data_IF_821962755187
#
_entry.id   IF_821962755187
#
_cell.length_a   1.000
_cell.length_b   1.000
_cell.length_c   1.000
_cell.angle_alpha   90.00
_cell.angle_beta   90.00
_cell.angle_gamma   90.00
#
_symmetry.space_group_name_H-M   'P 1'
#
loop_
_entity.id
_entity.type
_entity.pdbx_description
1 polymer ?
#
# COMPACT_ATOMS: atom_id res chain seq x y z
N UNK A 1 -37.91 60.25 -8.86
CA UNK A 1 -38.84 59.25 -8.24
C UNK A 1 -39.36 58.34 -9.54
N UNK A 2 -39.06 57.00 -9.68
CA UNK A 2 -39.41 55.95 -10.67
C UNK A 2 -37.90 56.14 -11.66
N UNK A 3 -37.31 54.98 -10.99
CA UNK A 3 -37.20 53.97 -12.53
C UNK A 3 -36.12 52.53 -11.35
N UNK A 4 -35.97 52.71 -9.63
CA UNK A 4 -35.24 51.84 -9.27
C UNK A 4 -35.83 50.46 -8.79
N UNK A 5 -37.11 50.94 -8.61
CA UNK A 5 -37.71 49.63 -7.72
C UNK A 5 -37.84 48.59 -8.58
N UNK A 6 -38.17 48.69 -9.95
CA UNK A 6 -38.01 47.01 -10.44
C UNK A 6 -36.91 46.41 -10.46
N UNK A 7 -35.86 46.80 -10.92
CA UNK A 7 -34.41 46.00 -10.45
C UNK A 7 -34.20 45.25 -9.16
N UNK A 8 -34.30 46.00 -8.00
CA UNK A 8 -34.21 45.72 -6.53
C UNK A 8 -35.48 44.57 -6.68
N UNK A 9 -36.32 44.63 -6.68
CA UNK A 9 -37.37 43.51 -6.93
C UNK A 9 -37.05 42.46 -7.86
N UNK A 10 -36.80 42.48 -9.42
CA UNK A 10 -35.74 41.67 -9.94
C UNK A 10 -34.67 40.49 -9.47
N UNK A 11 -33.92 41.27 -8.32
CA UNK A 11 -32.77 40.58 -8.14
C UNK A 11 -33.32 39.79 -7.07
N UNK A 12 -34.04 40.39 -6.05
CA UNK A 12 -34.60 39.53 -4.76
C UNK A 12 -35.65 38.62 -5.50
N UNK A 13 -36.17 38.32 -6.71
CA UNK A 13 -36.82 37.30 -6.77
C UNK A 13 -35.77 35.86 -7.81
N UNK A 14 -34.46 36.57 -7.74
CA UNK A 14 -33.28 35.51 -8.71
C UNK A 14 -33.12 34.81 -6.78
N UNK A 15 -32.71 35.31 -5.99
CA UNK A 15 -32.71 34.88 -4.76
C UNK A 15 -32.83 33.72 -3.93
N UNK A 16 -34.68 33.96 -4.69
CA UNK A 16 -35.44 32.19 -4.05
C UNK A 16 -35.49 31.74 -4.68
N UNK A 17 -34.33 30.74 -5.45
CA UNK A 17 -34.27 30.00 -6.31
C UNK A 17 -32.97 28.72 -5.82
N UNK A 18 -32.67 29.18 -4.69
CA UNK A 18 -31.57 29.12 -4.02
C UNK A 18 -32.10 27.28 -3.36
N UNK A 19 -32.78 26.84 -3.72
CA UNK A 19 -33.49 25.64 -3.09
C UNK A 19 -33.37 23.85 -4.14
N UNK A 20 -32.71 23.89 -3.75
CA UNK A 20 -32.33 22.25 -4.73
C UNK A 20 -32.71 21.47 -3.79
N UNK A 21 -33.67 20.18 -3.77
CA UNK A 21 -34.34 19.73 -3.17
C UNK A 21 -32.84 18.53 -2.61
N UNK A 22 -32.63 18.38 -1.53
CA UNK A 22 -31.45 16.84 -0.85
C UNK A 22 -32.34 15.81 -1.76
N UNK A 23 -32.25 15.27 -2.55
CA UNK A 23 -33.12 14.13 -3.07
C UNK A 23 -32.13 12.74 -3.67
N UNK A 24 -32.16 11.97 -3.83
CA UNK A 24 -31.54 11.00 -4.00
C UNK A 24 -31.84 10.73 -5.54
N UNK A 25 -31.14 10.30 -6.22
CA UNK A 25 -31.15 9.81 -7.56
C UNK A 25 -31.75 8.55 -7.24
N UNK A 26 -32.82 7.52 -7.73
CA UNK A 26 -32.72 6.39 -7.63
C UNK A 26 -32.92 5.68 -9.06
N UNK A 27 -32.75 5.80 -10.19
CA UNK A 27 -32.49 5.85 -11.58
C UNK A 27 -31.50 4.93 -11.81
N UNK A 28 -31.47 3.61 -12.32
CA UNK A 28 -30.36 2.43 -12.82
C UNK A 28 -29.31 3.09 -13.73
N UNK A 29 -30.27 4.42 -14.43
CA UNK A 29 -29.14 5.22 -15.23
C UNK A 29 -28.06 6.12 -14.25
N UNK A 30 -27.92 6.18 -12.89
CA UNK A 30 -27.46 6.56 -11.98
C UNK A 30 -25.72 6.51 -12.60
N UNK A 31 -25.01 7.92 -12.82
CA UNK A 31 -23.87 7.78 -13.18
C UNK A 31 -22.36 8.08 -11.92
N UNK A 32 -21.63 6.47 -11.97
CA UNK A 32 -20.78 6.80 -11.22
C UNK A 32 -19.56 6.34 -11.75
N UNK A 33 -18.37 7.12 -10.89
CA UNK A 33 -17.68 6.68 -11.75
C UNK A 33 -16.48 6.18 -10.68
N UNK A 34 -15.77 5.55 -11.38
CA UNK A 34 -14.54 4.82 -10.12
C UNK A 34 -13.15 5.03 -10.60
N UNK A 35 -12.28 5.87 -9.47
CA UNK A 35 -11.16 6.36 -10.61
C UNK A 35 -9.72 4.81 -10.71
N UNK A 36 -10.18 4.19 -10.32
CA UNK A 36 -9.68 2.66 -10.97
C UNK A 36 -10.31 1.16 -10.44
N UNK A 37 -10.25 0.41 -11.47
CA UNK A 37 -10.71 -0.90 -12.04
C UNK A 37 -10.22 -1.84 -11.08
N UNK A 38 -8.87 -1.59 -11.06
CA UNK A 38 -7.85 -2.48 -10.25
C UNK A 38 -6.83 -2.18 -9.34
N UNK A 39 -6.62 -2.16 -7.74
CA UNK A 39 -5.39 -2.19 -7.03
C UNK A 39 -4.74 -3.14 -6.99
N UNK A 40 -3.13 -2.45 -7.13
CA UNK A 40 -1.99 -3.66 -7.12
C UNK A 40 -1.17 -3.38 -6.35
N UNK A 41 -1.01 -4.03 -5.34
CA UNK A 41 0.68 -4.25 -4.21
C UNK A 41 1.36 -4.73 -5.20
N UNK A 42 2.89 -4.24 -5.21
CA UNK A 42 3.86 -5.19 -5.71
C UNK A 42 4.30 -5.97 -4.21
N UNK A 43 5.58 -6.07 -4.24
CA UNK A 43 6.35 -6.81 -3.44
C UNK A 43 5.60 -7.00 -2.19
N UNK A 44 5.06 -7.39 -1.62
CA UNK A 44 4.70 -7.22 0.08
C UNK A 44 4.93 -8.61 0.74
N UNK A 45 6.45 -7.98 1.81
CA UNK A 45 6.77 -8.64 2.83
C UNK A 45 5.95 -9.37 3.83
N UNK A 46 5.79 -10.44 4.30
CA UNK A 46 4.85 -11.14 4.99
C UNK A 46 4.75 -10.66 6.40
N UNK A 47 4.02 -10.37 7.54
CA UNK A 47 3.86 -9.81 8.38
C UNK A 47 4.13 -8.51 9.08
N UNK A 48 4.75 -7.42 7.79
CA UNK A 48 4.86 -6.18 8.20
C UNK A 48 3.72 -5.49 7.52
N UNK A 49 2.79 -5.95 6.34
CA UNK A 49 1.79 -4.84 6.13
C UNK A 49 2.33 -4.47 4.54
N UNK A 50 1.25 -4.00 4.24
CA UNK A 50 1.52 -2.64 2.86
C UNK A 50 1.03 -1.35 3.48
N UNK A 51 2.20 -0.48 2.19
CA UNK A 51 1.44 0.76 2.37
C UNK A 51 0.13 1.05 2.15
N UNK A 52 -0.76 1.92 2.31
CA UNK A 52 -2.29 2.23 2.11
C UNK A 52 -2.47 2.62 0.24
N UNK A 53 -3.00 2.28 -0.22
CA UNK A 53 -3.20 2.52 -1.48
C UNK A 53 -4.74 3.27 -1.63
N UNK A 54 -5.38 3.98 -2.53
CA UNK A 54 -6.76 4.15 -2.85
C UNK A 54 -7.55 4.31 -4.03
N UNK A 55 -8.55 4.10 -4.11
CA UNK A 55 -9.03 5.01 -5.42
C UNK A 55 -10.59 5.85 -4.68
N UNK A 56 -11.17 6.62 -5.51
CA UNK A 56 -12.12 7.42 -5.49
C UNK A 56 -13.57 6.50 -5.83
N UNK A 57 -14.95 7.02 -5.35
CA UNK A 57 -16.04 6.87 -5.87
C UNK A 57 -16.38 7.71 -6.07
N UNK A 58 -16.79 8.58 -7.18
CA UNK A 58 -17.51 9.77 -7.46
C UNK A 58 -18.91 9.59 -7.85
N UNK A 59 -19.37 10.44 -7.56
CA UNK A 59 -21.55 10.51 -8.04
C UNK A 59 -20.75 11.62 -9.06
N UNK A 60 -20.95 11.27 -10.34
CA UNK A 60 -21.24 12.11 -11.52
C UNK A 60 -22.85 12.86 -11.36
N UNK A 61 -23.63 12.77 -10.59
CA UNK A 61 -25.07 13.14 -10.90
C UNK A 61 -25.01 14.86 -10.23
N UNK A 62 -25.82 15.27 -10.32
CA UNK A 62 -26.39 16.88 -9.73
C UNK A 62 -27.03 16.18 -8.08
N UNK A 63 -28.05 15.17 -8.21
CA UNK A 63 -28.65 14.69 -6.82
C UNK A 63 -27.55 13.80 -6.34
N UNK A 64 -28.04 13.52 -4.75
CA UNK A 64 -26.78 12.56 -4.07
C UNK A 64 -27.30 11.05 -4.34
N UNK A 65 -26.54 10.94 -4.13
CA UNK A 65 -26.54 9.05 -4.45
C UNK A 65 -25.72 8.44 -3.74
N UNK A 66 -27.11 7.18 -2.94
CA UNK A 66 -26.64 6.03 -2.06
C UNK A 66 -26.39 4.69 -2.63
N UNK A 67 -25.25 4.66 -2.44
CA UNK A 67 -24.38 2.69 -2.64
C UNK A 67 -25.76 2.34 -1.70
N UNK A 68 -25.98 0.90 -1.81
CA UNK A 68 -26.84 0.16 -1.01
C UNK A 68 -25.58 -0.59 -0.10
N UNK A 69 -24.71 -0.79 -0.78
CA UNK A 69 -23.28 -1.29 -0.27
C UNK A 69 -22.21 -1.38 -1.14
N UNK A 70 -20.82 -1.52 -0.14
CA UNK A 70 -19.95 -1.19 -0.40
C UNK A 70 -18.97 -2.64 0.35
N UNK A 71 -18.02 -3.44 -0.03
CA UNK A 71 -18.43 -4.88 0.59
C UNK A 71 -16.76 -5.50 -0.33
N UNK A 72 -16.21 -5.59 0.68
CA UNK A 72 -14.72 -6.66 0.53
C UNK A 72 -15.31 -8.08 0.64
N UNK A 73 -15.03 -8.49 -0.25
CA UNK A 73 -15.46 -9.80 -0.94
C UNK A 73 -15.24 -11.18 -0.02
N UNK A 74 -14.13 -11.57 0.48
CA UNK A 74 -13.44 -11.93 1.39
C UNK A 74 -13.97 -12.04 2.78
N UNK A 75 -14.24 -10.63 3.25
CA UNK A 75 -14.83 -10.03 4.44
C UNK A 75 -13.51 -10.37 5.25
N UNK A 76 -13.91 -10.93 6.57
CA UNK A 76 -12.80 -11.18 7.43
C UNK A 76 -11.70 -11.63 7.35
N UNK A 77 -12.11 -12.88 6.10
CA UNK A 77 -10.52 -13.66 5.97
C UNK A 77 -10.03 -12.93 4.74
N UNK A 78 -10.30 -12.09 4.20
CA UNK A 78 -9.49 -11.22 3.41
C UNK A 78 -8.22 -10.86 3.22
N UNK A 79 -7.37 -10.74 3.27
CA UNK A 79 -5.78 -10.33 3.37
C UNK A 79 -6.11 -8.68 3.33
N UNK A 80 -6.78 -8.75 2.85
CA UNK A 80 -7.15 -7.09 2.08
C UNK A 80 -7.52 -6.24 3.40
N UNK A 81 -7.37 -5.01 4.08
CA UNK A 81 -7.98 -4.56 4.43
C UNK A 81 -9.25 -3.49 3.79
N UNK A 82 -10.07 -2.64 4.15
CA UNK A 82 -10.52 -1.50 3.21
C UNK A 82 -11.19 -0.63 4.40
N UNK A 83 -11.22 0.69 4.22
CA UNK A 83 -11.52 1.85 5.09
C UNK A 83 -12.66 3.04 3.98
N UNK A 84 -13.50 2.69 4.37
CA UNK A 84 -14.84 3.23 3.37
C UNK A 84 -15.00 4.51 4.00
N UNK A 85 -14.65 6.03 3.51
CA UNK A 85 -14.65 7.03 3.53
C UNK A 85 -14.40 7.76 5.14
N UNK A 86 -13.03 6.82 5.33
CA UNK A 86 -13.09 6.82 7.08
C UNK A 86 -13.52 6.16 8.01
N UNK A 87 -14.28 4.94 7.71
CA UNK A 87 -15.08 4.00 8.49
C UNK A 87 -14.34 2.88 7.89
N UNK A 88 -13.50 1.65 8.93
CA UNK A 88 -12.48 1.00 8.69
C UNK A 88 -13.54 -0.22 9.08
N UNK A 89 -13.86 -1.08 7.98
CA UNK A 89 -14.93 -2.44 7.79
C UNK A 89 -15.09 -2.94 6.34
N UNK A 90 -15.28 -4.17 7.05
CA UNK A 90 -15.38 -5.08 5.59
C UNK A 90 -16.98 -5.32 4.05
N UNK A 91 -17.75 -4.11 5.24
CA UNK A 91 -19.28 -3.80 4.90
C UNK A 91 -19.24 -3.26 5.19
N UNK A 92 -19.63 -1.67 4.30
CA UNK A 92 -21.07 -0.95 4.69
C UNK A 92 -21.83 -0.64 4.03
N UNK A 93 -23.22 -0.36 4.54
CA UNK A 93 -24.27 -0.33 4.03
C UNK A 93 -25.15 1.65 3.98
N UNK A 94 -25.65 1.25 2.86
CA UNK A 94 -26.28 2.79 2.57
C UNK A 94 -25.38 4.00 2.62
N UNK A 95 -24.17 3.92 1.93
CA UNK A 95 -23.09 4.76 1.82
C UNK A 95 -23.57 6.16 1.02
N UNK A 96 -23.79 7.52 1.56
CA UNK A 96 -24.11 8.57 0.68
C UNK A 96 -23.19 9.02 0.09
N UNK A 97 -23.05 9.63 -1.23
CA UNK A 97 -22.53 10.49 -1.79
C UNK A 97 -23.18 11.72 -2.05
N UNK A 98 -23.13 12.98 -1.92
CA UNK A 98 -23.42 14.53 -2.04
C UNK A 98 -23.27 14.29 -3.62
N UNK A 99 -24.02 15.53 -4.13
CA UNK A 99 -24.46 15.83 -5.63
C UNK A 99 -22.45 16.07 -6.06
N UNK A 100 -22.03 16.05 -7.14
CA UNK A 100 -20.98 16.10 -7.80
C UNK A 100 -19.96 14.95 -6.89
N UNK A 101 -19.83 15.11 -5.99
CA UNK A 101 -18.95 14.94 -4.53
C UNK A 101 -17.73 13.23 -4.99
N UNK A 102 -17.30 12.91 -4.26
CA UNK A 102 -16.66 11.74 -4.20
C UNK A 102 -16.59 11.51 -2.67
N UNK A 103 -16.55 9.98 -2.43
CA UNK A 103 -15.83 9.66 -1.59
C UNK A 103 -14.23 9.17 -1.54
N UNK A 104 -13.58 8.44 -0.58
CA UNK A 104 -12.22 7.75 -0.68
C UNK A 104 -12.39 6.06 -0.33
N UNK A 105 -11.70 5.72 -1.11
CA UNK A 105 -11.88 4.02 -0.21
C UNK A 105 -10.07 3.59 -0.21
N UNK A 106 -9.87 3.62 1.06
CA UNK A 106 -8.43 2.95 0.80
C UNK A 106 -8.62 1.69 1.44
N UNK A 107 -7.33 1.14 0.57
CA UNK A 107 -6.55 -0.41 0.80
C UNK A 107 -5.66 -0.39 1.27
N UNK A 108 -5.25 -1.74 2.26
CA UNK A 108 -3.98 -1.91 2.57
C UNK A 108 -4.16 -3.35 2.61
N UNK A 109 -3.38 -4.05 2.60
CA UNK A 109 -3.09 -5.88 3.03
C UNK A 109 -1.86 -6.39 3.92
N UNK A 110 -2.34 -6.91 4.37
CA UNK A 110 -1.46 -8.23 5.65
C UNK A 110 -0.84 -9.22 4.74
N UNK A 111 0.06 -9.68 4.60
CA UNK A 111 -0.18 -11.07 4.20
C UNK A 111 0.67 -12.27 5.18
N UNK A 112 0.03 -13.41 5.56
CA UNK A 112 0.15 -14.03 6.67
C UNK A 112 1.29 -14.86 5.72
N UNK A 113 2.28 -15.13 6.79
CA UNK A 113 3.47 -16.07 6.30
C UNK A 113 2.70 -17.28 5.80
N UNK A 114 3.52 -18.14 4.60
CA UNK A 114 3.34 -19.35 4.35
C UNK A 114 4.44 -20.26 4.23
N UNK A 115 4.13 -21.64 4.10
CA UNK A 115 5.29 -22.49 4.13
C UNK A 115 5.96 -22.69 2.71
N UNK A 116 5.48 -21.20 1.39
CA UNK A 116 6.14 -21.33 -0.24
C UNK A 116 7.26 -20.62 0.53
N UNK A 117 8.01 -21.31 -0.74
CA UNK A 117 9.37 -20.45 -0.70
C UNK A 117 9.42 -19.05 -1.52
N UNK A 118 8.61 -19.81 -2.53
CA UNK A 118 8.98 -18.43 -3.98
C UNK A 118 7.03 -17.79 -3.74
N UNK A 119 7.61 -16.37 -3.84
CA UNK A 119 6.10 -15.27 -4.28
C UNK A 119 4.78 -16.20 -4.75
N UNK A 120 3.85 -15.31 -4.29
CA UNK A 120 2.05 -16.18 -4.36
C UNK A 120 1.32 -14.86 -4.72
N UNK A 121 0.29 -15.03 -5.63
CA UNK A 121 -0.67 -14.02 -5.64
C UNK A 121 -1.54 -13.69 -4.80
N UNK A 122 -2.11 -13.00 -3.97
CA UNK A 122 -3.19 -12.79 -3.33
C UNK A 122 -4.16 -12.25 -4.00
N UNK A 123 -5.58 -12.22 -4.14
CA UNK A 123 -6.73 -12.24 -4.76
C UNK A 123 -8.01 -11.64 -4.41
N UNK A 124 -8.33 -10.24 -4.35
CA UNK A 124 -10.19 -10.17 -3.74
C UNK A 124 -10.98 -9.05 -4.41
N UNK A 125 -12.09 -8.75 -4.33
CA UNK A 125 -12.41 -7.52 -4.82
C UNK A 125 -13.45 -7.00 -3.74
N UNK A 126 -13.97 -5.22 -4.38
CA UNK A 126 -14.36 -4.61 -3.29
C UNK A 126 -15.71 -4.95 -4.53
N UNK A 127 -17.21 -5.23 -4.00
CA UNK A 127 -18.32 -4.88 -4.91
C UNK A 127 -19.05 -3.67 -4.37
N UNK A 128 -19.41 -2.80 -5.45
CA UNK A 128 -20.05 -1.64 -5.05
C UNK A 128 -21.58 -1.69 -5.62
N UNK A 129 -22.43 -1.77 -4.68
CA UNK A 129 -23.62 -1.87 -5.36
C UNK A 129 -24.59 -0.42 -5.36
N UNK A 130 -25.30 -0.05 -6.30
CA UNK A 130 -26.23 1.01 -6.05
C UNK A 130 -27.38 1.00 -7.37
N UNK A 131 -28.75 1.57 -7.14
CA UNK A 131 -29.76 1.30 -7.73
C UNK A 131 -30.10 0.64 -8.67
N UNK A 132 -29.78 -0.67 -8.07
CA UNK A 132 -29.83 -1.87 -9.27
C UNK A 132 -28.75 -2.84 -9.83
N UNK A 133 -27.54 -1.53 -9.84
CA UNK A 133 -25.92 -2.17 -10.18
C UNK A 133 -25.22 -2.19 -9.51
N UNK A 134 -24.00 -3.04 -10.28
CA UNK A 134 -23.09 -3.43 -9.42
C UNK A 134 -21.68 -3.60 -10.11
N UNK A 135 -20.66 -2.57 -9.41
CA UNK A 135 -19.66 -2.75 -10.17
C UNK A 135 -18.87 -3.35 -9.21
N UNK A 136 -17.41 -3.65 -9.76
CA UNK A 136 -16.38 -4.23 -9.01
C UNK A 136 -15.15 -3.71 -8.70
N UNK A 137 -14.14 -3.47 -8.26
CA UNK A 137 -12.54 -3.22 -8.09
C UNK A 137 -11.84 -4.53 -8.20
N UNK A 138 -11.18 -5.12 -8.62
CA UNK A 138 -9.80 -5.65 -8.32
C UNK A 138 -9.01 -5.30 -7.57
N UNK A 139 -8.47 -6.70 -6.43
CA UNK A 139 -7.57 -6.34 -5.71
C UNK A 139 -6.45 -6.89 -5.76
N UNK A 140 -5.40 -6.99 -6.00
CA UNK A 140 -3.94 -7.99 -6.42
C UNK A 140 -3.00 -7.61 -5.36
N UNK A 141 -2.24 -8.70 -4.77
CA UNK A 141 -0.99 -8.15 -4.34
C UNK A 141 0.12 -9.59 -4.50
N UNK A 142 1.31 -9.22 -5.01
CA UNK A 142 2.10 -10.12 -4.34
C UNK A 142 2.89 -10.92 -3.00
N UNK A 143 2.30 -11.68 -2.19
CA UNK A 143 2.84 -11.72 -1.09
C UNK A 143 4.31 -12.61 -1.64
N UNK A 144 5.32 -12.48 -0.58
CA UNK A 144 6.31 -12.98 -0.34
C UNK A 144 7.24 -12.98 1.14
N UNK A 145 7.71 -14.24 1.49
CA UNK A 145 8.00 -14.90 3.11
C UNK A 145 9.67 -14.20 2.73
N UNK A 146 10.01 -13.76 3.91
CA UNK A 146 11.14 -13.16 4.14
C UNK A 146 11.62 -13.55 5.45
N UNK A 147 13.38 -13.70 5.56
CA UNK A 147 13.77 -13.93 7.18
C UNK A 147 13.94 -12.50 7.89
N UNK A 148 13.30 -12.07 8.75
CA UNK A 148 13.68 -11.01 9.68
C UNK A 148 14.28 -11.32 10.29
N UNK A 149 14.99 -9.65 10.54
CA UNK A 149 16.38 -9.36 11.45
C UNK A 149 15.64 -7.76 12.10
N UNK A 150 15.28 -7.99 13.35
CA UNK A 150 15.08 -7.04 14.09
C UNK A 150 15.86 -7.01 15.30
N UNK A 151 16.74 -6.04 14.93
CA UNK A 151 17.86 -5.50 16.18
C UNK A 151 18.95 -6.54 16.44
N UNK A 152 19.06 -6.69 15.09
CA UNK A 152 19.94 -8.29 15.73
C UNK A 152 21.31 -8.30 16.08
N UNK A 153 22.45 -9.10 16.19
CA UNK A 153 24.02 -9.02 16.38
C UNK A 153 24.21 -10.70 15.78
N UNK A 154 25.00 -10.75 14.86
CA UNK A 154 25.76 -11.40 14.37
C UNK A 154 26.82 -12.27 14.98
N UNK A 155 27.02 -12.97 16.10
CA UNK A 155 28.41 -13.16 17.02
C UNK A 155 28.88 -14.49 16.46
N UNK A 156 28.61 -15.27 15.77
CA UNK A 156 29.33 -16.96 15.29
C UNK A 156 29.25 -16.49 13.73
N UNK A 157 30.02 -17.06 13.34
CA UNK A 157 30.21 -17.32 11.29
C UNK A 157 28.81 -18.08 10.99
N UNK A 158 28.13 -16.86 10.34
CA UNK A 158 26.82 -17.47 9.93
C UNK A 158 26.78 -17.26 8.21
N UNK A 159 25.88 -18.40 7.51
CA UNK A 159 25.62 -17.89 6.05
C UNK A 159 24.48 -18.20 5.90
N UNK A 160 24.07 -16.88 5.08
CA UNK A 160 23.22 -16.43 4.33
C UNK A 160 22.85 -17.14 3.29
N UNK A 161 22.27 -17.82 2.74
CA UNK A 161 21.34 -18.86 1.56
C UNK A 161 20.82 -17.29 0.66
N UNK A 162 20.04 -18.54 -0.25
CA UNK A 162 19.07 -17.53 -0.85
C UNK A 162 18.14 -17.93 -1.76
N UNK A 163 17.06 -19.00 -0.39
CA UNK A 163 15.99 -19.60 -0.24
C UNK A 163 14.97 -18.36 -0.04
N UNK A 164 15.43 -17.56 0.98
CA UNK A 164 14.38 -16.57 1.12
C UNK A 164 14.94 -14.79 1.13
N UNK A 165 14.82 -13.55 0.99
CA UNK A 165 14.95 -12.30 0.75
C UNK A 165 14.95 -12.36 2.50
N UNK A 166 16.19 -11.63 2.74
CA UNK A 166 16.33 -11.52 4.16
C UNK A 166 15.85 -9.74 4.39
N UNK A 167 15.77 -9.13 5.22
CA UNK A 167 14.40 -8.05 5.61
C UNK A 167 15.12 -7.52 7.54
N UNK A 168 15.96 -6.28 7.68
CA UNK A 168 16.15 -5.69 8.32
C UNK A 168 15.95 -4.69 8.54
N UNK A 169 14.97 -4.72 10.02
CA UNK A 169 13.61 -3.99 10.30
C UNK A 169 14.77 -2.16 11.39
N UNK A 170 15.29 -2.75 12.30
CA UNK A 170 16.05 -1.87 13.33
C UNK A 170 17.39 -1.98 12.97
N UNK A 171 18.31 -2.59 13.37
CA UNK A 171 19.84 -2.77 12.55
C UNK A 171 20.25 -4.40 12.68
N UNK A 172 21.30 -4.38 11.19
CA UNK A 172 22.00 -6.10 11.57
C UNK A 172 23.79 -5.26 12.01
N UNK A 173 24.18 -5.75 12.90
CA UNK A 173 25.61 -5.95 13.11
C UNK A 173 26.27 -7.36 13.31
N UNK A 174 27.25 -7.45 12.47
CA UNK A 174 28.09 -8.33 12.57
C UNK A 174 29.31 -8.27 13.43
N UNK A 175 29.28 -9.01 14.74
CA UNK A 175 30.42 -8.53 15.52
C UNK A 175 31.90 -8.84 14.97
N UNK A 176 32.78 -8.11 16.11
CA UNK A 176 34.21 -8.22 15.91
C UNK A 176 34.54 -10.05 15.91
N UNK A 177 35.29 -10.67 15.33
CA UNK A 177 35.63 -12.02 15.32
C UNK A 177 34.62 -12.61 14.49
N UNK A 178 33.40 -12.20 14.07
CA UNK A 178 31.92 -12.78 13.24
C UNK A 178 32.20 -12.55 12.08
N UNK A 179 31.97 -13.45 10.87
CA UNK A 179 31.73 -13.74 9.63
C UNK A 179 30.65 -13.73 9.12
N UNK A 180 29.96 -13.01 8.27
CA UNK A 180 28.99 -13.36 7.63
C UNK A 180 29.14 -13.47 6.19
N UNK A 181 28.70 -14.65 5.63
CA UNK A 181 29.23 -15.26 4.34
C UNK A 181 27.72 -15.55 3.95
N UNK A 182 27.47 -14.40 2.44
CA UNK A 182 25.94 -13.76 1.46
C UNK A 182 26.58 -14.65 0.50
N UNK A 183 25.61 -16.15 0.14
CA UNK A 183 25.51 -16.53 -1.19
C UNK A 183 25.17 -15.80 -2.28
N UNK A 184 25.62 -16.08 -3.27
CA UNK A 184 24.82 -15.77 -4.95
C UNK A 184 23.50 -15.50 -5.05
N UNK A 185 23.09 -14.52 -5.53
CA UNK A 185 21.76 -14.36 -5.67
C UNK A 185 20.56 -14.23 -4.14
N UNK A 186 21.38 -13.99 -3.37
CA UNK A 186 20.84 -13.20 -2.08
C UNK A 186 20.15 -11.97 -2.17
N UNK A 187 19.23 -11.26 -1.72
CA UNK A 187 18.67 -10.57 -1.66
C UNK A 187 17.81 -10.06 0.08
N UNK A 188 18.69 -8.86 -0.05
CA UNK A 188 19.07 -8.18 1.15
C UNK A 188 18.51 -6.97 1.25
N UNK A 189 16.80 -6.58 2.48
CA UNK A 189 16.26 -5.34 2.01
C UNK A 189 16.97 -4.50 3.84
N UNK A 190 16.63 -3.35 3.66
CA UNK A 190 16.57 -2.63 4.96
C UNK A 190 15.84 -1.93 5.14
N UNK A 191 15.13 -1.68 6.04
CA UNK A 191 14.21 -0.17 6.84
C UNK A 191 14.90 0.86 6.46
N UNK A 192 13.96 2.01 6.12
CA UNK A 192 15.03 3.13 6.10
C UNK A 192 15.53 3.88 7.01
N UNK A 193 15.66 3.51 8.48
CA UNK A 193 16.49 3.50 9.21
C UNK A 193 17.42 1.99 9.91
N UNK A 194 17.13 1.63 9.46
CA UNK A 194 17.98 0.42 9.56
C UNK A 194 19.73 0.03 8.90
N UNK A 195 20.57 0.34 10.17
CA UNK A 195 22.11 0.43 9.41
C UNK A 195 22.79 -1.18 9.30
N UNK A 196 23.36 -1.35 8.15
CA UNK A 196 23.92 -3.06 8.31
C UNK A 196 25.65 -2.36 8.83
N UNK A 197 25.72 -2.71 9.95
CA UNK A 197 27.29 -2.61 10.98
C UNK A 197 27.99 -3.72 10.88
N UNK A 198 29.11 -3.39 10.05
CA UNK A 198 30.07 -4.49 10.21
C UNK A 198 30.99 -4.14 11.11
N UNK A 199 31.23 -5.19 11.74
CA UNK A 199 32.33 -5.37 13.18
C UNK A 199 33.76 -6.27 12.58
N UNK A 200 33.09 -6.96 12.37
CA UNK A 200 33.52 -8.65 11.83
C UNK A 200 34.34 -8.29 10.40
N UNK A 201 33.56 -9.59 9.94
CA UNK A 201 33.95 -9.73 8.98
C UNK A 201 32.85 -9.99 7.79
N UNK A 202 32.41 -9.30 6.84
CA UNK A 202 31.16 -9.40 5.49
C UNK A 202 31.95 -10.24 4.29
N UNK A 203 31.35 -11.52 3.60
CA UNK A 203 31.87 -12.45 2.61
C UNK A 203 30.57 -12.11 1.54
N UNK A 204 30.59 -11.18 0.44
CA UNK A 204 29.41 -11.39 0.24
C UNK A 204 30.27 -11.38 -1.91
N UNK A 205 30.26 -12.45 -2.32
CA UNK A 205 30.60 -13.04 -3.83
C UNK A 205 29.78 -13.05 -4.72
N UNK A 206 28.71 -12.55 -5.76
CA UNK A 206 27.45 -12.72 -6.31
C UNK A 206 28.74 -13.07 -7.30
N UNK A 207 27.33 -13.46 -8.64
CA UNK A 207 28.14 -13.37 -9.92
C UNK A 207 27.03 -12.85 -11.06
N UNK A 208 27.62 -12.89 -11.71
CA UNK A 208 27.25 -11.80 -12.92
C UNK A 208 25.89 -12.43 -13.30
N UNK A 209 25.55 -14.21 -13.11
CA UNK A 209 23.64 -14.38 -12.84
C UNK A 209 22.91 -14.20 -12.14
N UNK A 210 23.85 -14.55 -10.71
CA UNK A 210 23.43 -14.33 -9.66
C UNK A 210 23.93 -13.27 -8.61
N UNK A 211 23.80 -11.74 -8.90
CA UNK A 211 24.37 -11.04 -8.19
C UNK A 211 23.59 -11.28 -6.66
N UNK A 212 24.50 -10.45 -5.45
CA UNK A 212 24.03 -10.04 -4.11
C UNK A 212 23.23 -9.20 -4.62
N UNK A 213 22.04 -8.43 -3.62
CA UNK A 213 21.30 -7.25 -3.75
C UNK A 213 21.18 -6.91 -2.54
N UNK A 214 21.83 -4.94 -1.82
CA UNK A 214 20.98 -4.23 -1.27
C UNK A 214 20.28 -3.15 -1.33
N UNK A 215 18.81 -3.29 -0.93
CA UNK A 215 17.99 -2.18 -1.43
C UNK A 215 17.19 -1.63 -0.38
N UNK A 216 16.45 -0.65 -0.29
CA UNK A 216 15.36 -0.55 0.40
C UNK A 216 14.38 -1.23 0.49
N UNK A 217 13.46 -1.63 1.96
CA UNK A 217 12.16 -2.73 2.08
C UNK A 217 11.14 -2.35 1.24
N UNK A 218 10.94 -0.28 1.21
CA UNK A 218 10.05 -0.29 0.37
C UNK A 218 10.15 -0.06 -1.28
N UNK A 219 9.37 -1.15 -1.60
CA UNK A 219 9.67 -1.35 -2.82
C UNK A 219 8.26 -1.13 -3.79
N UNK A 220 7.35 -0.33 -3.08
CA UNK A 220 6.32 0.37 -3.35
C UNK A 220 7.02 1.59 -4.51
N UNK A 221 6.25 2.49 -5.41
CA UNK A 221 6.49 3.52 -5.86
C UNK A 221 5.54 4.66 -4.85
N UNK A 222 6.42 5.58 -5.10
CA UNK A 222 7.52 6.40 -5.70
C UNK A 222 8.92 5.81 -5.05
N UNK A 223 8.80 5.21 -4.00
CA UNK A 223 10.23 5.23 -3.10
C UNK A 223 10.78 4.18 -3.50
N UNK A 224 10.75 3.16 -4.05
CA UNK A 224 11.17 1.98 -4.67
C UNK A 224 12.67 2.37 -6.23
N UNK A 225 12.19 4.19 -6.23
CA UNK A 225 13.32 4.71 -6.92
C UNK A 225 13.93 6.15 -6.69
N UNK A 226 13.79 6.02 -5.14
CA UNK A 226 14.24 7.05 -4.30
C UNK A 226 15.81 6.57 -3.82
N UNK A 227 16.67 7.57 -4.16
CA UNK A 227 18.03 7.29 -3.79
C UNK A 227 18.21 7.61 -2.21
N UNK A 228 19.30 7.04 -1.16
CA UNK A 228 18.79 7.03 0.32
C UNK A 228 17.78 6.33 0.65
N UNK A 229 17.35 5.46 0.37
CA UNK A 229 15.93 4.61 0.88
C UNK A 229 16.56 3.74 2.10
N UNK A 230 17.79 3.74 2.59
CA UNK A 230 17.85 3.06 4.08
C UNK A 230 19.72 3.39 4.26
N UNK A 231 20.34 3.10 5.12
CA UNK A 231 21.69 3.74 5.98
C UNK A 231 22.74 3.80 5.04
N UNK A 232 22.58 2.08 4.24
CA UNK A 232 23.86 1.60 3.36
C UNK A 232 24.36 0.41 4.70
N UNK A 233 25.84 -0.03 4.43
CA UNK A 233 26.46 -0.95 4.85
C UNK A 233 27.54 -0.33 5.02
N UNK A 234 27.55 -0.34 6.46
CA UNK A 234 28.70 1.01 7.55
C UNK A 234 30.00 -0.04 8.27
N UNK A 235 31.20 -0.02 7.77
CA UNK A 235 32.29 -0.64 7.69
C UNK A 235 32.59 0.33 9.08
N UNK A 236 33.11 -0.32 10.20
CA UNK A 236 34.01 -0.04 11.17
C UNK A 236 35.53 -0.09 12.05
N UNK A 237 35.87 0.32 12.27
CA UNK A 237 37.25 0.45 12.50
C UNK A 237 38.20 -1.25 13.33
N UNK A 238 37.11 -2.21 13.52
CA UNK A 238 37.67 -3.69 14.12
C UNK A 238 37.13 -4.50 12.73
N UNK A 239 36.51 -3.66 11.71
CA UNK A 239 35.92 -4.71 10.74
C UNK A 239 37.50 -4.52 9.92
N UNK A 240 37.91 -6.23 9.61
CA UNK A 240 39.04 -7.06 8.46
C UNK A 240 38.20 -8.01 7.46
N UNK A 241 38.83 -7.94 6.36
CA UNK A 241 39.03 -9.19 5.67
C UNK A 241 37.68 -8.84 4.94
N UNK A 242 36.94 -8.27 4.83
CA UNK A 242 35.83 -8.08 4.04
C UNK A 242 36.15 -7.86 2.23
N UNK A 243 35.24 -8.83 1.95
CA UNK A 243 35.47 -9.39 0.33
C UNK A 243 33.81 -8.79 -0.30
N UNK A 244 33.62 -8.56 -1.11
CA UNK A 244 32.15 -7.83 -2.07
C UNK A 244 32.71 -7.86 -3.40
N UNK A 245 32.23 -8.23 -4.02
CA UNK A 245 32.22 -8.52 -5.63
C UNK A 245 30.88 -8.85 -5.91
#
# INVERSE_FOLDING_TARGET
>A
MKKLYPLALLLCTLAFISCEKDSFITSGDARLNISADSIRFDTVFTSIGSVTQSFKIRNDNEQQLRLSQVKLMGGGNSPFKININGIAATELTNVEIAAEDSIYIFVSVTVDPTTANLPFILSDSISIQYNGNQRWVQLEAYGQNARFMNGSIITNNTVWDNSQPYVILDFLNVAAGATLTIQPGTKIYAHANAPIIIDGTLNATGTANNKISFAGDRLDAPYKDYPAGWPGIIFRSSSINNYLQ
#
